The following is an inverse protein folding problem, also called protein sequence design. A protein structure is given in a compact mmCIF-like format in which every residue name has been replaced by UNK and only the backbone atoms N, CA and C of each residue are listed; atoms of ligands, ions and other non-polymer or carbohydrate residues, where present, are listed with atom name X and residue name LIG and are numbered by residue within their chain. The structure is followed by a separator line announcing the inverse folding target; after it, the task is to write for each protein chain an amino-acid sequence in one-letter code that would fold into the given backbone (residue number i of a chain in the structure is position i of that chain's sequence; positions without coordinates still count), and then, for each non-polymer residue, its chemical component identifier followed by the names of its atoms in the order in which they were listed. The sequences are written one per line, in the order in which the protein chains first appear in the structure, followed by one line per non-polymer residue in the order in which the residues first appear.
data_IF_666806491412
#
_entry.id   IF_666806491412
#
_cell.length_a   1.000
_cell.length_b   1.000
_cell.length_c   1.000
_cell.angle_alpha   90.00
_cell.angle_beta   90.00
_cell.angle_gamma   90.00
#
_symmetry.space_group_name_H-M   'P 1'
#
loop_
_entity.id
_entity.type
_entity.pdbx_description
1 polymer ?
#
# COMPACT_ATOMS: atom_id res chain seq x y z
N UNK A 1 29.67 2.13 32.04
CA UNK A 1 28.98 1.81 30.60
C UNK A 1 29.93 0.61 30.04
N UNK A 2 28.89 -0.17 29.79
CA UNK A 2 28.95 -0.95 28.91
C UNK A 2 28.98 -0.26 27.36
N UNK A 3 29.68 -0.77 26.17
CA UNK A 3 29.63 -0.18 25.05
C UNK A 3 28.01 -0.20 24.52
N UNK A 4 27.48 0.16 24.19
CA UNK A 4 26.61 0.16 22.87
C UNK A 4 26.68 -0.85 22.22
N UNK A 5 26.35 -1.60 22.16
CA UNK A 5 26.10 -2.74 21.48
C UNK A 5 25.65 -2.36 19.92
N UNK A 6 27.11 -1.93 18.88
CA UNK A 6 26.60 -1.79 17.38
C UNK A 6 25.69 -2.34 16.99
N UNK A 7 24.36 -2.02 16.64
CA UNK A 7 23.47 -2.98 15.84
C UNK A 7 23.93 -3.36 14.42
N UNK A 8 23.84 -5.14 14.30
CA UNK A 8 24.12 -5.29 13.07
C UNK A 8 23.69 -4.62 11.96
N UNK A 9 24.86 -5.07 10.78
CA UNK A 9 24.11 -4.27 9.51
C UNK A 9 22.60 -4.99 9.31
N UNK A 10 22.71 -6.02 8.84
CA UNK A 10 21.35 -6.80 8.51
C UNK A 10 20.12 -6.03 9.22
N UNK A 11 20.20 -6.31 10.26
CA UNK A 11 19.07 -5.34 11.27
C UNK A 11 18.93 -3.56 10.84
N UNK A 12 20.06 -3.40 10.52
CA UNK A 12 20.01 -2.09 9.83
C UNK A 12 19.46 -1.92 8.29
N UNK A 13 19.50 -2.93 7.68
CA UNK A 13 18.82 -2.84 6.04
C UNK A 13 17.66 -3.03 6.23
N UNK A 14 17.12 -4.10 7.16
CA UNK A 14 15.96 -4.85 7.62
C UNK A 14 14.94 -3.35 7.96
N UNK A 15 15.43 -2.62 8.53
CA UNK A 15 14.58 -1.23 9.22
C UNK A 15 14.56 -0.32 8.15
N UNK A 16 15.18 -0.12 7.52
CA UNK A 16 15.52 0.82 6.48
C UNK A 16 14.76 0.31 5.48
N UNK A 17 14.44 -0.92 5.02
CA UNK A 17 13.65 -1.62 4.04
C UNK A 17 12.18 -1.59 4.35
N UNK A 18 11.55 -1.42 5.75
CA UNK A 18 10.57 -1.63 6.26
C UNK A 18 10.21 -0.06 6.66
N UNK A 19 11.35 0.76 6.42
CA UNK A 19 11.09 2.53 6.57
C UNK A 19 10.58 3.17 4.81
N UNK A 20 11.10 2.65 4.05
CA UNK A 20 10.74 2.71 2.43
C UNK A 20 9.57 2.33 2.64
N UNK A 21 9.07 0.83 3.02
CA UNK A 21 8.09 0.82 2.90
C UNK A 21 6.86 0.83 3.44
N UNK A 22 7.13 1.26 4.67
CA UNK A 22 6.22 2.84 5.21
C UNK A 22 5.93 3.62 4.62
N UNK A 23 6.57 4.48 3.81
CA UNK A 23 6.72 5.70 3.59
C UNK A 23 5.48 5.51 2.04
N UNK A 24 5.93 4.15 1.13
CA UNK A 24 5.03 4.31 0.03
C UNK A 24 3.85 3.89 0.96
N UNK A 25 3.25 2.99 1.92
CA UNK A 25 2.08 3.02 2.42
C UNK A 25 1.41 3.80 2.80
N UNK A 26 2.27 5.03 3.55
CA UNK A 26 1.68 6.18 4.15
C UNK A 26 1.06 6.83 2.81
N UNK A 27 1.75 7.28 1.59
CA UNK A 27 2.07 7.80 0.37
C UNK A 27 0.29 7.27 0.05
N UNK A 28 0.39 6.00 0.11
CA UNK A 28 -1.21 5.69 -1.00
C UNK A 28 -2.32 5.53 -0.19
N UNK A 29 -2.40 5.05 1.08
CA UNK A 29 -3.33 5.69 1.85
C UNK A 29 -4.01 7.50 1.77
N UNK A 30 -2.55 8.33 1.90
CA UNK A 30 -3.02 9.80 1.35
C UNK A 30 -3.75 10.11 0.47
N UNK A 31 -3.25 9.23 -0.66
CA UNK A 31 -4.04 9.37 -2.16
C UNK A 31 -5.38 9.12 -2.22
N UNK A 32 -5.37 6.98 -1.98
CA UNK A 32 -6.81 6.70 -1.97
C UNK A 32 -8.16 7.83 -1.52
N UNK A 33 -7.29 7.55 0.24
CA UNK A 33 -8.45 8.84 1.34
C UNK A 33 -8.70 10.51 0.22
N UNK A 34 -7.43 10.59 -0.08
CA UNK A 34 -8.19 12.31 -1.21
C UNK A 34 -9.17 12.36 -1.91
N UNK A 35 -9.02 10.91 -3.05
CA UNK A 35 -9.71 10.24 -4.24
C UNK A 35 -11.09 10.18 -3.44
N UNK A 36 -11.47 9.12 -2.48
CA UNK A 36 -12.48 9.38 -1.71
C UNK A 36 -13.78 10.10 -1.17
N UNK A 37 -12.58 10.92 -0.39
CA UNK A 37 -12.95 11.97 0.30
C UNK A 37 -13.26 13.80 -0.47
N UNK A 38 -12.63 13.75 -1.44
CA UNK A 38 -12.45 15.35 -1.90
C UNK A 38 -12.48 14.98 -3.65
N UNK A 39 -13.01 13.60 -4.39
CA UNK A 39 -12.88 13.71 -5.68
C UNK A 39 -11.27 14.18 -6.30
N UNK A 40 -10.52 14.06 -5.57
CA UNK A 40 -9.40 14.44 -6.01
C UNK A 40 -8.79 13.41 -7.43
N UNK A 41 -8.41 14.21 -8.47
CA UNK A 41 -8.15 13.47 -9.77
C UNK A 41 -6.66 12.64 -9.45
N UNK A 42 -6.43 11.19 -9.80
CA UNK A 42 -5.67 10.24 -9.17
C UNK A 42 -4.74 10.32 -10.89
N UNK A 43 -3.54 10.12 -10.29
CA UNK A 43 -2.61 9.63 -11.50
C UNK A 43 -2.62 7.73 -11.16
N UNK A 44 -3.42 7.32 -12.17
CA UNK A 44 -3.35 5.63 -12.02
C UNK A 44 -1.74 4.84 -11.86
N UNK A 45 -1.24 5.76 -12.88
CA UNK A 45 0.30 5.21 -13.27
C UNK A 45 1.10 5.68 -11.45
N UNK A 46 1.12 6.48 -10.84
CA UNK A 46 1.57 6.94 -9.76
C UNK A 46 0.87 5.50 -8.66
N UNK A 47 -0.26 5.02 -8.58
CA UNK A 47 -0.77 4.19 -7.80
C UNK A 47 -0.26 2.42 -8.27
N UNK A 48 -0.48 2.70 -9.45
CA UNK A 48 0.11 0.93 -10.19
C UNK A 48 1.64 0.94 -9.94
N UNK A 49 2.30 1.69 -9.86
CA UNK A 49 3.84 2.45 -9.70
C UNK A 49 3.98 1.76 -8.18
N UNK A 50 2.84 2.43 -7.22
CA UNK A 50 3.45 2.04 -5.54
C UNK A 50 3.09 0.56 -5.08
N UNK A 51 1.72 0.11 -6.10
CA UNK A 51 1.46 -1.36 -6.22
C UNK A 51 2.60 -2.19 -6.58
N UNK A 52 3.38 -1.77 -7.75
CA UNK A 52 4.20 -2.63 -8.28
C UNK A 52 5.62 -2.74 -7.57
N UNK A 53 5.85 -1.69 -6.64
CA UNK A 53 7.23 -1.22 -5.67
C UNK A 53 6.38 -2.33 -4.40
N UNK A 54 5.82 -2.57 -4.09
CA UNK A 54 5.15 -3.36 -2.64
C UNK A 54 5.13 -4.68 -3.02
N UNK A 55 4.65 -5.42 -4.85
CA UNK A 55 4.92 -6.49 -5.19
C UNK A 55 6.32 -7.03 -5.41
N UNK A 56 6.59 -6.39 -6.14
CA UNK A 56 8.74 -6.15 -6.35
C UNK A 56 9.26 -6.61 -5.25
N UNK A 57 9.64 -5.42 -3.96
CA UNK A 57 10.46 -4.81 -2.83
C UNK A 57 10.20 -6.14 -1.53
N UNK A 58 8.73 -6.25 -0.98
CA UNK A 58 8.59 -6.48 0.11
C UNK A 58 7.93 -8.31 0.17
N UNK A 59 7.13 -8.27 -1.12
CA UNK A 59 6.54 -9.33 -1.37
C UNK A 59 7.24 -10.13 -1.94
N UNK A 60 8.13 -9.90 -3.09
CA UNK A 60 8.90 -11.06 -3.84
C UNK A 60 10.47 -11.14 -2.96
N UNK A 61 10.92 -10.18 -2.42
CA UNK A 61 12.45 -9.94 -2.15
C UNK A 61 12.70 -10.12 -0.74
N UNK A 62 11.96 -8.90 -0.16
CA UNK A 62 12.41 -9.10 1.66
C UNK A 62 11.97 -10.27 2.40
N UNK A 63 10.50 -10.45 2.58
CA UNK A 63 10.09 -11.56 3.49
C UNK A 63 10.80 -12.67 2.79
N UNK A 64 10.62 -13.35 1.56
CA UNK A 64 11.82 -14.34 1.33
C UNK A 64 13.59 -14.50 2.01
N UNK A 65 13.99 -13.28 2.14
CA UNK A 65 15.04 -13.21 2.69
C UNK A 65 15.16 -13.81 4.39
N UNK A 66 13.58 -13.14 4.92
CA UNK A 66 13.29 -13.29 5.92
C UNK A 66 12.92 -14.45 6.76
N UNK A 67 12.36 -15.12 5.82
CA UNK A 67 12.06 -16.47 5.64
C UNK A 67 13.32 -17.33 6.04
N UNK A 68 13.75 -17.12 4.45
CA UNK A 68 15.52 -18.35 4.20
C UNK A 68 16.27 -17.81 5.18
N UNK A 69 16.69 -17.15 5.77
CA UNK A 69 17.68 -16.62 6.89
C UNK A 69 17.22 -16.10 8.38
N UNK A 70 16.85 -14.99 8.56
CA UNK A 70 16.31 -14.81 9.86
C UNK A 70 15.68 -15.97 10.37
N UNK A 71 14.00 -16.04 10.31
CA UNK A 71 13.45 -17.46 10.93
C UNK A 71 13.97 -18.30 10.85
N UNK A 72 15.19 -19.13 9.93
CA UNK A 72 16.12 -19.99 10.10
C UNK A 72 16.86 -19.91 10.93
N UNK A 73 17.30 -19.19 11.46
CA UNK A 73 18.21 -19.16 12.09
C UNK A 73 18.05 -18.92 13.38
N UNK A 74 17.06 -18.11 13.68
CA UNK A 74 15.93 -18.01 15.03
C UNK A 74 15.33 -19.52 15.35
N UNK A 75 15.09 -20.38 14.27
CA UNK A 75 14.54 -21.72 15.01
C UNK A 75 15.28 -22.63 15.32
N UNK A 76 16.85 -22.42 14.92
CA UNK A 76 18.05 -22.92 15.41
C UNK A 76 18.40 -22.50 16.75
N UNK A 77 18.78 -21.01 17.14
CA UNK A 77 18.88 -20.61 18.60
C UNK A 77 17.65 -20.26 19.41
N UNK A 78 16.03 -20.43 18.96
CA UNK A 78 15.75 -19.96 20.00
C UNK A 78 14.71 -20.51 19.75
N UNK A 79 14.55 -22.03 19.68
CA UNK A 79 13.38 -23.10 19.51
C UNK A 79 12.11 -22.68 19.89
N UNK A 80 11.54 -21.84 21.53
CA UNK A 80 10.63 -21.12 22.31
C UNK A 80 9.85 -20.04 21.07
N UNK A 81 10.51 -19.30 20.15
CA UNK A 81 9.98 -18.33 18.96
C UNK A 81 8.90 -19.01 17.75
N UNK A 82 9.18 -20.45 17.65
CA UNK A 82 8.95 -21.20 16.65
C UNK A 82 7.21 -20.46 16.84
N UNK A 83 6.61 -20.86 17.43
CA UNK A 83 4.27 -20.30 16.90
C UNK A 83 5.08 -19.01 16.48
N UNK A 84 5.79 -17.41 17.40
CA UNK A 84 5.86 -16.32 16.63
C UNK A 84 6.05 -16.14 15.28
N UNK A 85 6.97 -17.40 14.56
CA UNK A 85 7.79 -17.51 13.10
C UNK A 85 6.75 -18.12 12.65
N UNK A 86 5.94 -19.37 12.88
CA UNK A 86 4.75 -20.01 11.99
C UNK A 86 3.98 -18.37 11.90
N UNK A 87 3.22 -18.07 12.78
CA UNK A 87 2.11 -16.77 12.30
C UNK A 87 2.96 -15.70 11.88
N UNK A 88 4.10 -15.30 11.58
CA UNK A 88 4.78 -14.66 10.61
C UNK A 88 4.88 -14.94 9.00
N UNK A 89 5.19 -16.24 8.93
CA UNK A 89 5.51 -16.52 7.77
C UNK A 89 3.85 -16.92 7.17
N UNK A 90 2.95 -17.11 8.24
CA UNK A 90 1.41 -17.36 7.49
C UNK A 90 1.14 -16.09 6.95
N UNK A 91 1.54 -14.56 7.60
CA UNK A 91 1.54 -13.47 7.42
C UNK A 91 1.97 -12.87 6.05
N UNK A 92 3.24 -13.63 6.05
CA UNK A 92 3.66 -13.52 4.45
C UNK A 92 2.86 -13.86 3.40
N UNK A 93 2.63 -14.64 3.50
CA UNK A 93 1.78 -15.65 2.45
C UNK A 93 0.23 -14.69 2.44
N UNK A 94 0.04 -14.41 3.35
CA UNK A 94 -1.69 -13.61 3.41
C UNK A 94 -1.69 -12.08 2.71
N UNK A 95 0.09 -11.55 3.11
CA UNK A 95 0.28 -10.24 2.89
C UNK A 95 0.15 -10.21 1.19
N UNK A 96 0.35 -11.61 -0.18
CA UNK A 96 0.31 -11.71 -1.22
C UNK A 96 -1.07 -11.76 -1.34
N UNK A 97 -1.97 -12.33 -0.62
CA UNK A 97 -3.22 -12.21 -0.94
C UNK A 97 -3.79 -11.17 -0.67
N UNK A 98 -4.33 -10.59 -0.11
CA UNK A 98 -4.40 -9.02 0.21
C UNK A 98 -3.60 -7.86 -0.71
N UNK A 99 -2.36 -8.04 -1.04
CA UNK A 99 -2.14 -7.34 -2.17
C UNK A 99 -2.56 -7.73 -3.81
N UNK A 100 -3.05 -8.99 -3.64
CA UNK A 100 -3.49 -9.38 -5.10
C UNK A 100 -5.25 -8.77 -5.11
N UNK A 101 -5.97 -8.56 -3.79
CA UNK A 101 -7.03 -8.43 -3.64
C UNK A 101 -6.86 -6.61 -3.98
N UNK A 102 -5.83 -5.79 -3.62
CA UNK A 102 -5.78 -4.29 -3.65
C UNK A 102 -5.36 -4.41 -5.28
N UNK A 103 -4.70 -4.83 -5.75
CA UNK A 103 -4.19 -5.04 -7.47
C UNK A 103 -5.85 -5.28 -8.64
N UNK A 104 -6.57 -5.78 -7.69
CA UNK A 104 -7.85 -5.95 -8.58
C UNK A 104 -8.82 -4.83 -8.37
N UNK A 105 -9.07 -4.32 -7.04
CA UNK A 105 -9.58 -3.08 -6.68
C UNK A 105 -9.17 -2.10 -7.25
N UNK A 106 -7.83 -1.76 -7.54
CA UNK A 106 -7.05 -0.59 -8.26
C UNK A 106 -7.72 -0.75 -9.66
N UNK A 107 -7.87 -1.81 -10.23
CA UNK A 107 -8.03 -1.99 -11.43
C UNK A 107 -9.71 -2.01 -11.76
N UNK A 108 -10.52 -2.43 -11.04
CA UNK A 108 -11.84 -2.28 -11.12
C UNK A 108 -11.98 -0.66 -11.17
N UNK A 109 -11.64 -0.05 -9.99
CA UNK A 109 -11.66 1.63 -9.76
C UNK A 109 -11.35 2.47 -11.18
N UNK A 110 -10.12 2.07 -11.83
CA UNK A 110 -9.19 2.93 -12.86
C UNK A 110 -10.49 2.39 -13.83
N UNK A 111 -10.95 1.23 -14.38
CA UNK A 111 -11.36 0.88 -15.75
C UNK A 111 -13.20 1.96 -15.36
N UNK A 112 -13.42 2.09 -14.06
CA UNK A 112 -14.60 2.60 -13.90
C UNK A 112 -14.36 4.30 -14.47
N UNK A 113 -12.98 4.68 -13.65
CA UNK A 113 -12.80 6.55 -13.98
C UNK A 113 -12.30 6.45 -15.95
N UNK A 114 -11.58 5.41 -16.42
CA UNK A 114 -11.12 5.41 -18.19
C UNK A 114 -12.52 5.31 -19.08
N UNK A 115 -13.89 4.22 -18.74
CA UNK A 115 -14.36 3.65 -18.97
C UNK A 115 -16.34 4.03 -18.97
N UNK A 116 -16.09 5.57 -19.33
CA UNK A 116 -17.30 5.51 -19.21
C UNK A 116 -18.57 5.00 -19.77
N UNK A 117 -19.93 4.63 -18.72
CA UNK A 117 -20.85 3.42 -19.21
C UNK A 117 -21.68 4.60 -20.44
N UNK A 118 -21.55 3.89 -21.70
CA UNK A 118 -22.05 4.87 -22.92
C UNK A 118 -23.66 5.29 -22.22
N UNK A 119 -23.60 6.80 -22.54
CA UNK A 119 -25.24 7.65 -22.44
C UNK A 119 -26.43 6.84 -23.01
N UNK A 120 -26.46 6.31 -24.04
CA UNK A 120 -27.55 6.47 -24.59
C UNK A 120 -28.21 4.52 -24.76
N UNK A 121 -28.72 4.13 -23.84
CA UNK A 121 -29.60 3.14 -23.60
C UNK A 121 -30.93 3.73 -22.65
N UNK A 122 -31.60 4.17 -23.34
CA UNK A 122 -32.83 4.77 -22.93
C UNK A 122 -32.87 6.36 -21.72
N UNK A 123 -33.83 6.71 -21.19
CA UNK A 123 -33.83 8.09 -20.97
C UNK A 123 -33.81 8.15 -19.39
N UNK A 124 -33.91 6.55 -19.15
CA UNK A 124 -33.29 6.53 -17.32
C UNK A 124 -31.55 6.19 -17.39
N UNK A 125 -31.53 6.35 -18.29
CA UNK A 125 -29.40 6.23 -18.43
C UNK A 125 -29.14 7.65 -18.30
N UNK A 126 -30.09 8.91 -17.33
CA UNK A 126 -29.10 9.41 -16.83
C UNK A 126 -28.98 9.43 -15.49
N UNK A 127 -28.21 8.20 -15.16
CA UNK A 127 -28.20 7.53 -14.04
C UNK A 127 -27.38 7.43 -13.09
N UNK A 128 -27.63 7.57 -11.66
CA UNK A 128 -26.78 7.97 -11.00
C UNK A 128 -25.95 6.45 -10.84
N UNK A 129 -26.36 5.48 -11.50
CA UNK A 129 -25.70 3.82 -11.27
C UNK A 129 -24.03 4.23 -12.06
N UNK A 130 -24.03 4.90 -13.29
CA UNK A 130 -22.40 5.14 -13.17
C UNK A 130 -21.80 5.41 -12.05
N UNK A 131 -22.40 6.97 -11.51
CA UNK A 131 -21.65 7.59 -10.73
C UNK A 131 -21.65 6.67 -9.44
N UNK A 132 -22.70 5.88 -8.92
CA UNK A 132 -22.34 4.54 -7.73
C UNK A 132 -21.47 3.59 -7.58
N UNK A 133 -21.29 3.31 -9.15
CA UNK A 133 -20.11 2.19 -9.69
C UNK A 133 -18.75 2.39 -9.37
N UNK A 134 -18.54 3.99 -9.52
CA UNK A 134 -17.43 4.51 -9.40
C UNK A 134 -17.00 5.00 -7.96
N UNK A 135 -18.03 5.24 -7.56
CA UNK A 135 -18.06 5.37 -5.78
C UNK A 135 -17.80 4.36 -5.01
N UNK A 136 -18.62 3.02 -5.55
CA UNK A 136 -18.20 1.77 -4.68
C UNK A 136 -16.95 1.41 -5.10
N UNK A 137 -16.62 1.65 -6.66
CA UNK A 137 -14.78 0.61 -6.90
C UNK A 137 -13.80 1.71 -6.02
N UNK A 138 -14.13 3.03 -5.94
CA UNK A 138 -12.95 4.15 -5.17
C UNK A 138 -12.98 3.42 -3.71
N UNK A 139 -14.58 3.44 -3.15
CA UNK A 139 -14.72 2.64 -1.68
C UNK A 139 -13.96 1.13 -1.81
N UNK A 140 -13.83 0.34 -2.55
CA UNK A 140 -13.70 -0.74 -2.16
C UNK A 140 -11.76 -0.60 -2.04
N UNK A 141 -11.65 0.00 -3.13
CA UNK A 141 -9.82 0.45 -3.54
C UNK A 141 -9.10 1.30 -2.25
N UNK A 142 -10.04 2.05 -0.98
CA UNK A 142 -9.67 2.61 -0.18
C UNK A 142 -9.68 1.14 0.70
N UNK A 143 -10.73 0.63 1.06
CA UNK A 143 -10.58 -0.49 2.04
C UNK A 143 -9.97 -1.57 2.13
N UNK A 144 -9.33 -1.55 0.69
CA UNK A 144 -7.92 -2.40 0.26
C UNK A 144 -6.67 -1.74 0.66
N UNK A 145 -6.84 -1.00 0.28
CA UNK A 145 -5.42 -0.36 0.61
C UNK A 145 -5.29 -0.01 2.46
N UNK A 146 -6.71 0.27 2.96
CA UNK A 146 -6.18 0.34 4.54
C UNK A 146 -6.40 -0.75 5.05
N UNK A 147 -6.73 -1.92 4.31
CA UNK A 147 -6.41 -3.79 5.10
C UNK A 147 -5.25 -3.66 5.20
N UNK A 148 -4.34 -3.77 3.54
CA UNK A 148 -3.07 -3.88 3.65
C UNK A 148 -2.23 -3.32 4.58
N UNK A 149 -2.31 -1.46 4.44
CA UNK A 149 -1.44 -0.95 5.50
C UNK A 149 -1.69 -1.22 6.87
N UNK A 150 -2.90 -1.77 7.19
CA UNK A 150 -2.96 -1.75 8.67
C UNK A 150 -2.48 -3.13 8.95
N UNK A 151 -3.04 -4.53 8.52
CA UNK A 151 -2.12 -5.77 8.36
C UNK A 151 -0.19 -5.63 8.10
N UNK A 152 0.04 -5.18 7.05
CA UNK A 152 1.87 -4.71 7.51
C UNK A 152 2.13 -4.23 8.42
N UNK A 153 1.53 -2.45 9.19
CA UNK A 153 2.23 -2.35 10.22
C UNK A 153 2.05 -3.44 11.65
N UNK A 154 0.95 -4.14 11.51
CA UNK A 154 1.16 -5.15 12.56
C UNK A 154 1.90 -5.74 12.67
N UNK A 155 2.71 -6.51 11.09
CA UNK A 155 3.38 -7.47 10.78
C UNK A 155 5.21 -7.34 11.08
N UNK A 156 5.30 -5.68 10.66
CA UNK A 156 6.49 -5.10 10.50
C UNK A 156 6.78 -4.95 12.39
N UNK A 157 5.54 -4.54 12.88
CA UNK A 157 5.62 -4.17 14.65
C UNK A 157 6.27 -5.61 15.23
N UNK A 158 6.21 -6.73 14.65
CA UNK A 158 6.23 -8.14 15.62
C UNK A 158 7.67 -8.59 15.21
N UNK A 159 8.65 -7.83 14.32
CA UNK A 159 9.20 -7.98 13.59
C UNK A 159 10.47 -7.21 14.24
N UNK A 160 9.93 -6.07 13.97
CA UNK A 160 11.14 -5.32 14.85
C UNK A 160 10.92 -5.16 16.81
N UNK A 161 9.82 -5.32 17.42
CA UNK A 161 10.11 -5.16 18.77
C UNK A 161 10.03 -6.72 19.28
N UNK A 162 9.96 -7.62 18.49
CA UNK A 162 10.57 -9.24 19.21
C UNK A 162 11.16 -10.12 18.25
N UNK A 163 11.10 -9.88 16.63
CA UNK A 163 12.15 -11.23 16.12
C UNK A 163 13.30 -10.64 16.01
N UNK A 164 13.82 -9.22 15.80
CA UNK A 164 14.67 -8.42 15.89
C UNK A 164 15.11 -8.20 16.81
N UNK A 165 14.94 -8.34 17.88
CA UNK A 165 15.72 -8.27 19.49
C UNK A 165 15.87 -9.47 19.78
N UNK A 166 15.10 -10.32 19.51
CA UNK A 166 15.55 -12.03 19.51
C UNK A 166 17.16 -12.51 18.97
N UNK A 167 17.18 -11.93 17.71
CA UNK A 167 18.08 -12.62 16.75
C UNK A 167 19.24 -11.60 17.48
N UNK A 168 19.35 -10.47 17.78
CA UNK A 168 21.13 -9.60 18.79
C UNK A 168 20.91 -10.10 19.79
N UNK A 169 20.16 -10.78 20.78
CA UNK A 169 20.38 -12.02 21.66
C UNK A 169 20.85 -13.46 21.69
N UNK A 170 21.04 -13.67 20.55
CA UNK A 170 20.96 -15.09 20.18
C UNK A 170 21.87 -15.72 19.27
N UNK A 171 22.11 -14.75 18.25
CA UNK A 171 23.31 -15.31 17.40
C UNK A 171 24.56 -14.79 17.48
N UNK A 172 24.92 -15.99 16.85
CA UNK A 172 26.93 -15.77 17.00
C UNK A 172 27.00 -15.20 15.86
N UNK A 173 28.41 -14.65 15.73
CA UNK A 173 29.08 -14.21 14.92
C UNK A 173 29.23 -14.83 13.15
N UNK A 174 29.15 -16.16 13.38
CA UNK A 174 29.18 -16.68 12.10
C UNK A 174 27.24 -16.25 11.77
N UNK A 175 26.73 -16.77 12.82
CA UNK A 175 24.81 -16.30 12.25
C UNK A 175 24.87 -14.79 11.56
N UNK A 176 25.40 -14.33 12.11
CA UNK A 176 25.87 -12.55 11.72
C UNK A 176 25.94 -12.46 10.41
N UNK A 177 27.55 -12.89 10.31
CA UNK A 177 27.87 -12.89 8.89
C UNK A 177 27.23 -13.47 7.57
N UNK A 178 26.50 -14.70 7.61
CA UNK A 178 25.11 -15.31 6.80
C UNK A 178 24.86 -14.29 6.49
N UNK A 179 23.69 -13.52 7.59
CA UNK A 179 23.07 -12.42 7.84
C UNK A 179 23.69 -11.27 6.96
N UNK A 180 24.49 -10.60 7.48
CA UNK A 180 25.36 -9.25 6.74
C UNK A 180 25.36 -9.76 5.18
N UNK A 181 25.71 -11.06 4.77
CA UNK A 181 26.12 -11.58 3.69
C UNK A 181 24.76 -11.35 2.31
N UNK A 182 23.90 -12.05 3.16
CA UNK A 182 22.73 -12.25 2.73
C UNK A 182 21.55 -10.92 2.24
N UNK A 183 21.90 -9.94 2.74
CA UNK A 183 21.58 -8.71 3.16
C UNK A 183 22.36 -7.35 2.64
N UNK A 184 23.37 -7.78 2.53
CA UNK A 184 24.49 -6.65 1.83
C UNK A 184 23.73 -6.95 0.10
N UNK A 185 23.97 -8.22 -0.35
CA UNK A 185 23.24 -8.47 -1.70
C UNK A 185 22.43 -7.79 -2.23
N UNK A 186 22.53 -6.66 -2.98
CA UNK A 186 20.97 -5.95 -3.46
C UNK A 186 20.76 -6.97 -4.91
N UNK A 187 21.54 -7.78 -5.30
CA UNK A 187 21.02 -8.63 -6.29
C UNK A 187 20.98 -9.83 -5.49
N UNK A 188 19.55 -10.65 -5.24
CA UNK A 188 18.87 -11.18 -3.95
C UNK A 188 19.34 -12.70 -4.76
N UNK A 189 20.17 -13.76 -3.98
CA UNK A 189 20.32 -14.83 -4.46
C UNK A 189 19.87 -15.58 -4.72
N UNK A 190 18.16 -15.64 -4.35
CA UNK A 190 16.94 -16.17 -4.85
C UNK A 190 16.69 -16.19 -6.43
N UNK A 191 17.04 -14.31 -6.57
CA UNK A 191 16.14 -14.39 -8.09
C UNK A 191 17.22 -13.86 -8.82
N UNK A 192 18.40 -14.45 -9.37
CA UNK A 192 19.30 -14.40 -9.86
C UNK A 192 19.62 -14.03 -11.38
N UNK A 193 20.02 -12.50 -11.62
CA UNK A 193 19.76 -11.77 -12.82
C UNK A 193 18.61 -11.91 -14.05
N UNK A 194 17.47 -12.82 -13.87
CA UNK A 194 16.60 -13.55 -14.72
C UNK A 194 15.21 -12.76 -14.50
N UNK A 195 14.57 -12.44 -13.58
CA UNK A 195 13.29 -12.70 -13.53
C UNK A 195 12.71 -11.01 -13.35
N UNK A 196 12.34 -10.18 -14.11
CA UNK A 196 11.61 -8.47 -13.75
C UNK A 196 11.95 -7.95 -12.41
N UNK A 197 13.08 -8.16 -11.90
CA UNK A 197 13.63 -7.44 -10.58
C UNK A 197 14.26 -5.80 -11.11
N UNK A 198 13.25 -5.24 -11.99
CA UNK A 198 13.07 -4.06 -11.70
C UNK A 198 13.90 -2.96 -10.95
N UNK A 199 15.11 -2.64 -11.17
CA UNK A 199 15.56 -1.15 -9.85
C UNK A 199 14.58 -1.20 -8.86
N UNK A 200 14.27 -1.57 -7.73
CA UNK A 200 13.19 -1.04 -6.87
C UNK A 200 13.49 0.12 -6.42
N UNK A 201 14.69 0.74 -6.62
CA UNK A 201 15.39 2.27 -6.59
C UNK A 201 14.58 2.94 -7.75
N UNK A 202 14.51 2.70 -8.63
CA UNK A 202 13.84 3.27 -9.94
C UNK A 202 12.54 3.50 -9.67
N UNK A 203 11.69 2.39 -9.54
CA UNK A 203 10.36 2.05 -9.30
C UNK A 203 10.14 3.33 -7.78
N UNK A 204 10.81 3.28 -6.71
CA UNK A 204 10.75 4.28 -5.70
C UNK A 204 11.09 5.92 -6.56
N UNK A 205 12.02 5.95 -7.35
CA UNK A 205 12.16 6.91 -7.91
C UNK A 205 11.41 7.37 -8.48
N UNK A 206 10.64 6.54 -9.40
CA UNK A 206 9.53 6.92 -10.14
C UNK A 206 8.28 7.27 -9.56
N UNK A 207 8.19 7.32 -8.40
CA UNK A 207 7.07 7.33 -7.01
C UNK A 207 7.00 8.62 -6.44
N UNK A 208 8.12 8.89 -6.04
CA UNK A 208 8.84 10.36 -5.71
C UNK A 208 8.62 11.24 -6.73
N UNK A 209 9.07 11.08 -8.24
CA UNK A 209 8.74 11.86 -9.05
C UNK A 209 7.07 12.03 -9.28
N UNK A 210 6.52 11.41 -9.34
CA UNK A 210 5.33 11.00 -9.46
C UNK A 210 4.17 11.47 -8.56
N UNK A 211 4.45 11.49 -7.24
CA UNK A 211 3.98 12.42 -5.83
C UNK A 211 3.57 13.17 -5.86
N UNK A 212 2.25 13.86 -5.79
CA UNK A 212 2.07 15.28 -5.09
C UNK A 212 2.71 15.70 -4.06
N UNK A 213 2.88 16.59 -3.78
CA UNK A 213 3.66 17.02 -2.56
C UNK A 213 2.36 16.95 -1.36
N UNK A 214 2.63 16.25 -0.38
CA UNK A 214 3.94 16.55 0.59
C UNK A 214 4.82 15.32 0.42
N UNK A 215 3.93 13.96 -0.50
CA UNK A 215 4.98 12.57 -0.93
C UNK A 215 5.97 12.75 -1.38
N UNK A 216 6.02 13.65 -2.78
CA UNK A 216 7.03 13.56 -3.67
C UNK A 216 7.08 15.01 -4.02
N UNK A 217 7.57 14.76 -4.59
CA UNK A 217 8.40 15.77 -6.16
C UNK A 217 7.42 16.28 -7.23
N UNK A 218 6.25 15.52 -7.63
CA UNK A 218 5.22 15.47 -8.68
C UNK A 218 4.39 16.68 -8.58
N UNK A 219 3.52 16.86 -9.57
CA UNK A 219 2.17 17.82 -10.00
C UNK A 219 1.25 17.80 -8.76
N UNK A 220 0.91 18.81 -8.23
CA UNK A 220 -0.18 18.97 -7.12
C UNK A 220 -1.22 18.21 -7.80
N UNK A 221 -2.11 17.75 -6.39
CA UNK A 221 -3.24 17.31 -7.24
C UNK A 221 -4.32 18.47 -7.46
N UNK A 222 -4.97 19.01 -9.00
CA UNK A 222 -6.01 19.37 -8.96
C UNK A 222 -6.88 19.58 -8.14
N UNK A 223 -7.72 20.26 -7.60
CA UNK A 223 -8.77 20.40 -7.14
C UNK A 223 -10.28 20.00 -8.65
N UNK A 224 -10.04 18.51 -8.58
CA UNK A 224 -11.02 18.23 -9.58
C UNK A 224 -11.91 19.61 -9.96
N UNK A 225 -12.06 20.11 -10.63
CA UNK A 225 -13.03 21.54 -11.24
C UNK A 225 -14.32 21.24 -10.94
N UNK A 226 -14.54 21.47 -9.88
CA UNK A 226 -15.67 21.74 -9.01
C UNK A 226 -16.80 22.22 -9.54
N UNK A 227 -17.51 21.98 -10.73
CA UNK A 227 -18.85 22.62 -10.91
C UNK A 227 -19.87 22.53 -9.17
N UNK A 228 -19.69 24.21 -8.90
CA UNK A 228 -19.63 24.24 -7.03
C UNK A 228 -21.21 23.69 -6.83
N UNK A 229 -22.23 23.99 -7.79
CA UNK A 229 -23.34 24.08 -8.05
C UNK A 229 -24.01 22.85 -7.22
N UNK A 230 -23.12 21.72 -7.48
CA UNK A 230 -23.77 20.15 -6.79
C UNK A 230 -24.15 19.79 -5.51
N UNK A 231 -22.55 20.15 -4.84
CA UNK A 231 -22.31 20.03 -3.47
C UNK A 231 -22.78 21.02 -2.67
N UNK A 232 -23.47 22.31 -2.71
CA UNK A 232 -24.47 23.38 -2.57
C UNK A 232 -25.56 23.16 -2.22
N UNK A 233 -26.03 22.81 -3.32
CA UNK A 233 -27.75 21.85 -3.63
C UNK A 233 -27.83 20.74 -2.25
N UNK A 234 -26.90 20.00 -2.20
CA UNK A 234 -27.28 18.96 -0.71
C UNK A 234 -27.18 19.10 0.30
N UNK A 235 -26.46 20.72 0.32
CA UNK A 235 -26.06 21.39 1.96
C UNK A 235 -27.58 22.15 2.58
N UNK A 236 -28.12 22.65 1.19
CA UNK A 236 -29.50 23.62 1.64
C UNK A 236 -30.50 23.11 2.03
N UNK A 237 -30.65 21.77 2.40
CA UNK A 237 -32.01 21.25 2.68
C UNK A 237 -33.13 21.49 1.61
N UNK A 238 -33.07 22.60 0.76
CA UNK A 238 -34.73 22.42 -0.13
C UNK A 238 -34.63 21.62 -1.03
N UNK A 239 -35.67 20.17 -0.46
CA UNK A 239 -36.11 19.73 -1.70
C UNK A 239 -37.43 19.93 -1.10
N UNK A 240 -38.60 20.37 -2.02
CA UNK A 240 -39.68 20.10 -2.50
C UNK A 240 -40.50 21.25 -1.37
N UNK A 241 -40.70 22.30 -1.38
CA UNK A 241 -42.38 22.74 -1.41
C UNK A 241 -42.27 24.04 -2.57
N UNK A 242 -42.87 23.93 -3.56
CA UNK A 242 -43.58 24.94 -4.55
C UNK A 242 -44.56 24.15 -5.39
N UNK A 243 -45.77 23.20 -5.29
CA UNK A 243 -46.78 23.33 -5.91
C UNK A 243 -47.97 23.58 -5.00
N UNK A 244 -48.55 24.28 -5.10
CA UNK A 244 -50.08 24.13 -5.13
C UNK A 244 -50.69 25.18 -4.26
N UNK A 245 -51.32 26.22 -4.66
CA UNK A 245 -51.75 27.20 -4.35
C UNK A 245 -51.72 28.77 -5.43
N UNK A 246 -52.76 28.45 -6.80
CA UNK A 246 -53.46 29.66 -7.23
C UNK A 246 -54.43 28.99 -8.54
N UNK A 247 -55.48 29.35 -8.08
CA UNK A 247 -57.03 28.93 -9.18
C UNK A 247 -58.02 28.83 -8.30
N UNK A 248 -58.48 29.96 -7.53
CA UNK A 248 -60.13 29.90 -7.46
C UNK A 248 -60.47 31.20 -6.71
N UNK A 249 -60.83 32.08 -8.61
CA UNK A 249 -61.96 33.20 -8.51
C UNK A 249 -62.36 33.25 -9.69
#
# INVERSE_FOLDING_TARGET
MAPEEAMHKATLTILDEHRSLAAVLHGLRYLARNAVKRGATLDFRLLEAMVAYIEGFPEACHHPKEDAYLFRLLRLHAPDAAPTLDELAAQHRDGKNRLAHLGRALAEYRECVEIPVPVDADALSNSGWGRIRCLTAAAAFLDSVESYATFHWKHMRIEEDVVLPLAEKTFSAADWAEMDAAFSSHQDPLHGAGTNGGDFRALFTRIVNLAPAPIGLGPALDAADGDTTTLELLRSGRFGQDEGAAGRA
#
